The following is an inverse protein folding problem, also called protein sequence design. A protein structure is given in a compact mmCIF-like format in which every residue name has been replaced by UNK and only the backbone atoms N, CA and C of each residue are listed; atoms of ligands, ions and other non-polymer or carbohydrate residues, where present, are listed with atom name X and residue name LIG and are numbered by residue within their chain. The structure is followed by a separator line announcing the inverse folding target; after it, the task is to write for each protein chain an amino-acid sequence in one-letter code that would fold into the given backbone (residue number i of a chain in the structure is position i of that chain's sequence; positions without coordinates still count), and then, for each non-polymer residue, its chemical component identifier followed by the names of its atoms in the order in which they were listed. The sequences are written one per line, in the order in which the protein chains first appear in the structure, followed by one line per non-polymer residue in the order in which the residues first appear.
data_IF_625537820196
#
_entry.id   IF_625537820196
#
_cell.length_a   1.000
_cell.length_b   1.000
_cell.length_c   1.000
_cell.angle_alpha   90.00
_cell.angle_beta   90.00
_cell.angle_gamma   90.00
#
_symmetry.space_group_name_H-M   'P 1'
#
loop_
_entity.id
_entity.type
_entity.pdbx_description
1 polymer ?
#
# COMPACT_ATOMS: atom_id res chain seq x y z
N UNK A 1 16.91 9.68 19.28
CA UNK A 1 17.89 9.86 18.76
C UNK A 1 18.79 11.04 19.20
N UNK A 2 18.13 12.02 18.27
CA UNK A 2 18.76 13.50 18.54
C UNK A 2 18.21 14.10 19.70
N UNK A 3 17.26 13.68 20.68
CA UNK A 3 16.87 14.55 21.88
C UNK A 3 18.19 14.04 22.64
N UNK A 4 18.28 12.89 22.78
CA UNK A 4 19.32 11.97 23.71
C UNK A 4 20.65 12.51 23.61
N UNK A 5 21.00 12.89 22.16
CA UNK A 5 22.41 12.79 21.86
C UNK A 5 22.47 14.35 22.19
N UNK A 6 21.21 15.98 22.06
CA UNK A 6 21.56 16.85 22.44
C UNK A 6 21.40 16.88 24.41
N UNK A 7 20.76 16.33 24.49
CA UNK A 7 20.36 15.74 26.48
C UNK A 7 22.06 15.08 26.97
N UNK A 8 23.28 14.94 25.91
CA UNK A 8 24.09 13.89 26.59
C UNK A 8 23.83 12.65 27.02
N UNK A 9 22.92 12.13 27.14
CA UNK A 9 22.41 10.90 27.49
C UNK A 9 22.78 9.34 26.17
N UNK A 10 23.60 8.52 27.25
CA UNK A 10 23.57 7.63 26.41
C UNK A 10 22.51 6.77 25.70
N UNK A 11 22.69 6.42 24.32
CA UNK A 11 21.22 5.54 23.50
C UNK A 11 22.49 4.42 22.64
N UNK A 12 21.45 3.10 22.45
CA UNK A 12 22.09 2.24 21.30
C UNK A 12 21.11 2.78 20.26
N UNK A 13 22.05 3.08 19.28
CA UNK A 13 21.78 2.92 17.91
C UNK A 13 20.60 1.98 17.26
N UNK A 14 19.83 2.12 16.78
CA UNK A 14 18.95 1.38 16.39
C UNK A 14 18.60 1.69 15.10
N UNK A 15 18.24 1.02 14.21
CA UNK A 15 17.45 1.34 12.75
C UNK A 15 16.31 0.44 12.41
N UNK A 16 15.12 1.07 12.09
CA UNK A 16 14.04 0.42 11.52
C UNK A 16 14.25 0.35 10.59
N UNK A 17 13.90 -1.04 9.96
CA UNK A 17 13.89 -1.64 8.98
C UNK A 17 12.44 -1.68 8.52
N UNK A 18 11.89 -1.36 6.73
CA UNK A 18 11.07 -1.88 6.37
C UNK A 18 11.60 -3.36 5.27
N UNK A 19 11.15 -4.78 5.66
CA UNK A 19 11.72 -5.69 4.77
C UNK A 19 11.18 -5.29 3.48
N UNK A 20 9.61 -5.39 2.88
CA UNK A 20 9.38 -4.82 1.96
C UNK A 20 9.77 -4.07 1.16
N UNK A 21 9.95 -2.84 1.68
CA UNK A 21 10.89 -1.83 0.51
C UNK A 21 12.29 -1.95 0.34
N UNK A 22 13.37 -2.61 1.35
CA UNK A 22 14.50 -3.29 0.83
C UNK A 22 14.28 -4.14 -0.59
N UNK A 23 12.75 -5.28 -0.27
CA UNK A 23 12.80 -5.67 -1.62
C UNK A 23 12.43 -5.10 -2.69
N UNK A 24 11.94 -4.35 -2.53
CA UNK A 24 11.30 -3.16 -3.86
C UNK A 24 12.71 -2.40 -3.92
N UNK A 25 13.13 -1.79 -3.30
CA UNK A 25 14.20 -1.14 -4.07
C UNK A 25 15.60 -1.88 -4.63
N UNK A 26 15.80 -3.05 -3.83
CA UNK A 26 16.44 -4.13 -4.78
C UNK A 26 16.32 -4.72 -6.21
N UNK A 27 14.96 -4.94 -6.23
CA UNK A 27 14.32 -4.55 -7.74
C UNK A 27 14.64 -3.97 -8.08
N UNK A 28 14.36 -2.54 -7.91
CA UNK A 28 14.53 -1.40 -8.99
C UNK A 28 15.95 -0.62 -8.80
N UNK A 29 16.74 -1.25 -7.97
CA UNK A 29 18.67 -1.02 -8.49
C UNK A 29 19.59 -1.99 -8.96
N UNK A 30 18.53 -2.72 -9.69
CA UNK A 30 19.41 -3.36 -10.56
C UNK A 30 19.88 -2.59 -11.79
N UNK A 31 18.67 -1.50 -11.86
CA UNK A 31 19.45 -0.19 -12.73
C UNK A 31 20.63 0.80 -12.29
N UNK A 32 21.28 0.63 -11.44
CA UNK A 32 22.08 1.72 -10.51
C UNK A 32 23.12 1.52 -11.42
N UNK A 33 23.43 0.40 -12.31
CA UNK A 33 24.68 0.79 -13.49
C UNK A 33 24.19 1.58 -14.84
N UNK A 34 23.15 2.31 -14.63
CA UNK A 34 22.33 3.03 -15.67
C UNK A 34 22.10 4.30 -15.63
N UNK A 35 22.63 4.89 -16.88
CA UNK A 35 22.67 6.76 -16.71
C UNK A 35 21.68 7.23 -17.43
N UNK A 36 20.93 8.48 -17.40
CA UNK A 36 20.30 9.32 -18.27
C UNK A 36 18.53 8.55 -18.69
N UNK A 37 18.78 8.85 -19.70
CA UNK A 37 17.21 8.30 -20.76
C UNK A 37 17.39 6.82 -20.45
N UNK A 38 18.42 6.48 -20.40
CA UNK A 38 17.91 4.42 -20.48
C UNK A 38 17.95 4.40 -19.03
N UNK A 39 18.44 4.86 -17.72
CA UNK A 39 17.81 4.47 -16.54
C UNK A 39 16.44 4.45 -16.25
N UNK A 40 15.89 5.75 -17.28
CA UNK A 40 14.52 6.49 -17.07
C UNK A 40 13.29 5.06 -17.96
N UNK A 41 13.69 4.28 -18.93
CA UNK A 41 13.35 3.86 -19.98
C UNK A 41 13.59 2.37 -19.02
N UNK A 42 14.26 1.95 -18.27
CA UNK A 42 14.44 0.80 -17.90
C UNK A 42 13.66 0.69 -16.49
N UNK A 43 13.57 1.69 -15.54
CA UNK A 43 12.90 1.55 -14.53
C UNK A 43 11.49 2.05 -15.16
N UNK A 44 10.83 2.74 -15.89
CA UNK A 44 9.64 2.62 -16.09
C UNK A 44 8.84 1.14 -16.91
N UNK A 45 10.02 0.24 -17.45
CA UNK A 45 9.75 -0.97 -17.82
C UNK A 45 9.56 -1.91 -16.57
N UNK A 46 10.33 -1.53 -15.38
CA UNK A 46 10.46 -2.41 -14.80
C UNK A 46 8.78 -1.91 -13.70
N UNK A 47 8.34 -1.11 -13.87
CA UNK A 47 7.32 -0.54 -12.67
C UNK A 47 6.14 -1.31 -13.57
N UNK A 48 6.08 -0.96 -15.25
CA UNK A 48 4.99 -2.04 -15.75
C UNK A 48 5.04 -3.50 -15.46
N UNK A 49 6.11 -4.35 -15.65
CA UNK A 49 6.84 -5.38 -14.90
C UNK A 49 5.65 -5.92 -13.61
N UNK A 50 6.11 -5.00 -12.24
CA UNK A 50 5.62 -5.03 -11.56
C UNK A 50 3.89 -4.89 -11.24
N UNK A 51 3.58 -3.76 -12.17
CA UNK A 51 1.98 -3.68 -11.99
C UNK A 51 1.50 -4.84 -12.98
N UNK A 52 1.92 -5.35 -13.99
CA UNK A 52 1.41 -6.68 -14.68
C UNK A 52 1.22 -7.66 -13.60
N UNK A 53 2.33 -7.98 -12.77
CA UNK A 53 2.78 -9.00 -11.69
C UNK A 53 1.18 -8.99 -10.34
N UNK A 54 1.57 -7.56 -10.36
CA UNK A 54 0.37 -7.45 -9.14
C UNK A 54 -0.98 -7.31 -9.47
N UNK A 55 -1.31 -7.09 -11.06
CA UNK A 55 -3.03 -7.08 -11.34
C UNK A 55 -2.82 -8.81 -11.64
N UNK A 56 -2.09 -9.67 -12.22
CA UNK A 56 -2.03 -11.35 -12.09
C UNK A 56 -1.97 -11.43 -10.88
N UNK A 57 -1.63 -11.46 -9.63
CA UNK A 57 -1.49 -11.81 -8.43
C UNK A 57 -2.86 -11.51 -8.04
N UNK A 58 -3.33 -10.07 -8.33
CA UNK A 58 -4.53 -10.10 -7.76
C UNK A 58 -5.68 -10.46 -8.48
N UNK A 59 -6.10 -11.33 -9.26
CA UNK A 59 -6.54 -12.05 -10.54
C UNK A 59 -7.20 -11.05 -11.16
N UNK A 60 -7.13 -9.67 -11.37
CA UNK A 60 -7.89 -8.55 -11.84
C UNK A 60 -7.32 -9.12 -13.81
N UNK A 61 -8.27 -8.91 -14.57
CA UNK A 61 -8.43 -8.90 -15.53
C UNK A 61 -7.79 -7.24 -16.53
N UNK A 62 -6.80 -7.03 -17.31
CA UNK A 62 -5.80 -6.32 -17.45
C UNK A 62 -7.03 -5.55 -17.95
N UNK A 63 -7.06 -4.03 -18.57
CA UNK A 63 -7.89 -3.43 -19.60
C UNK A 63 -7.04 -2.82 -20.58
N UNK A 64 -7.72 -2.70 -21.70
CA UNK A 64 -7.34 -2.15 -22.93
C UNK A 64 -6.85 -0.85 -22.80
N UNK A 65 -7.79 0.06 -22.73
CA UNK A 65 -7.41 1.20 -22.15
C UNK A 65 -7.07 1.65 -20.83
N UNK A 66 -5.74 1.27 -20.45
CA UNK A 66 -4.85 1.32 -18.95
C UNK A 66 -4.43 2.87 -18.96
N UNK A 67 -5.37 4.10 -19.18
CA UNK A 67 -4.39 5.25 -19.24
C UNK A 67 -4.24 5.50 -17.88
N UNK A 68 -5.48 5.09 -16.73
CA UNK A 68 -5.06 5.59 -15.30
C UNK A 68 -5.42 4.07 -14.54
N UNK A 69 -7.01 3.39 -14.88
CA UNK A 69 -7.11 2.09 -13.95
C UNK A 69 -6.55 1.17 -15.11
N UNK A 70 -6.13 -0.10 -14.82
CA UNK A 70 -4.63 -0.99 -14.97
C UNK A 70 -5.75 -2.12 -15.15
N UNK A 71 -6.78 -2.54 -14.26
CA UNK A 71 -7.41 -3.73 -14.34
C UNK A 71 -9.14 -3.51 -13.82
N UNK A 72 -9.23 -4.71 -13.75
CA UNK A 72 -10.83 -5.28 -12.79
C UNK A 72 -10.50 -6.24 -12.61
N UNK A 73 -11.38 -6.20 -11.36
CA UNK A 73 -11.95 -7.57 -11.15
C UNK A 73 -13.14 -7.71 -9.67
N UNK A 74 -13.69 -8.32 -10.23
CA UNK A 74 -15.01 -8.62 -9.09
C UNK A 74 -16.26 -7.49 -9.61
N UNK A 75 -16.02 -6.95 -10.49
CA UNK A 75 -17.17 -5.47 -10.95
C UNK A 75 -16.47 -4.58 -10.51
N UNK A 76 -15.04 -4.42 -9.78
CA UNK A 76 -14.33 -3.51 -9.29
C UNK A 76 -13.63 -2.93 -10.24
N UNK A 77 -13.52 -1.42 -10.31
CA UNK A 77 -11.96 -1.33 -11.18
C UNK A 77 -10.69 -1.37 -10.21
N UNK A 78 -9.27 -1.70 -10.92
CA UNK A 78 -7.93 -1.90 -10.37
C UNK A 78 -7.12 -0.58 -10.59
N UNK A 79 -6.64 -0.10 -9.76
CA UNK A 79 -5.46 0.86 -9.65
C UNK A 79 -4.33 0.64 -9.18
N UNK A 80 -3.01 0.30 -9.59
CA UNK A 80 -1.66 0.23 -9.14
C UNK A 80 -0.88 1.18 -8.73
N UNK A 81 -0.94 1.66 -7.41
CA UNK A 81 -0.36 2.72 -7.26
C UNK A 81 1.11 2.97 -7.42
N UNK A 82 2.11 4.08 -7.22
CA UNK A 82 3.59 4.05 -7.49
C UNK A 82 4.44 2.87 -6.88
N UNK A 83 5.11 2.43 -7.31
CA UNK A 83 5.85 1.28 -6.57
C UNK A 83 7.28 2.10 -5.49
N UNK A 84 7.63 3.38 -5.53
CA UNK A 84 8.51 4.21 -4.71
C UNK A 84 8.55 4.90 -3.59
N UNK A 85 6.90 5.20 -3.70
CA UNK A 85 6.50 6.48 -2.94
C UNK A 85 4.93 5.69 -2.56
N UNK A 86 4.60 6.07 -1.54
CA UNK A 86 3.22 6.03 -0.58
C UNK A 86 2.26 6.55 -1.13
N UNK A 87 0.86 5.68 -1.48
CA UNK A 87 -0.38 6.28 -1.92
C UNK A 87 -0.34 7.83 -1.03
N UNK A 88 -0.43 8.60 -1.55
CA UNK A 88 -0.97 9.89 -0.85
C UNK A 88 -2.40 9.98 -0.95
N UNK A 89 -3.02 10.95 -0.89
CA UNK A 89 -4.38 11.65 -0.79
C UNK A 89 -4.69 12.53 -2.20
N UNK A 90 -3.55 13.21 -2.58
CA UNK A 90 -3.73 13.29 -4.19
C UNK A 90 -3.89 12.31 -5.15
N UNK A 91 -3.18 11.15 -4.74
CA UNK A 91 -3.44 9.84 -5.94
C UNK A 91 -4.87 9.33 -5.39
N UNK A 92 -5.41 9.54 -4.60
CA UNK A 92 -6.70 8.75 -3.88
C UNK A 92 -7.75 9.90 -4.80
N UNK A 93 -7.48 11.14 -4.45
CA UNK A 93 -8.27 12.32 -5.06
C UNK A 93 -8.46 12.37 -6.16
N UNK A 94 -7.35 11.58 -7.27
CA UNK A 94 -7.44 11.66 -8.67
C UNK A 94 -8.30 10.40 -9.21
N UNK A 95 -8.15 9.37 -8.24
CA UNK A 95 -8.95 7.97 -8.14
C UNK A 95 -10.32 8.35 -8.21
N UNK A 96 -10.61 9.13 -7.28
CA UNK A 96 -12.23 9.40 -6.80
C UNK A 96 -12.53 10.41 -8.14
N UNK A 97 -11.75 11.00 -8.72
CA UNK A 97 -12.14 12.15 -9.99
C UNK A 97 -12.22 10.92 -11.04
N UNK A 98 -11.40 10.21 -11.40
CA UNK A 98 -11.31 9.20 -13.22
C UNK A 98 -12.24 8.09 -12.75
N UNK A 99 -12.62 8.13 -11.61
CA UNK A 99 -13.72 7.12 -10.93
C UNK A 99 -15.17 7.78 -11.65
N UNK A 100 -15.66 9.27 -10.94
CA UNK A 100 -16.38 9.80 -11.20
C UNK A 100 -16.50 9.65 -12.97
N UNK A 101 -15.62 9.89 -13.89
CA UNK A 101 -15.82 10.93 -15.04
C UNK A 101 -15.71 9.24 -16.13
N UNK A 102 -15.55 8.05 -14.94
CA UNK A 102 -15.99 6.22 -15.76
C UNK A 102 -17.56 6.46 -15.31
N UNK A 103 -17.99 6.81 -14.82
CA UNK A 103 -19.58 6.40 -13.88
C UNK A 103 -18.63 5.01 -13.04
N UNK A 104 -18.19 5.51 -12.26
CA UNK A 104 -17.36 3.65 -11.59
C UNK A 104 -17.95 4.25 -10.19
N UNK A 105 -18.67 3.14 -9.50
CA UNK A 105 -18.40 3.20 -7.92
C UNK A 105 -18.08 2.85 -7.22
N UNK A 106 -17.09 1.75 -8.17
CA UNK A 106 -16.20 0.28 -7.17
C UNK A 106 -15.31 0.73 -7.90
N UNK A 107 -13.58 0.90 -6.69
CA UNK A 107 -12.76 0.50 -7.02
C UNK A 107 -11.73 0.19 -6.33
N UNK A 108 -10.35 -1.12 -6.34
CA UNK A 108 -9.60 -1.44 -5.53
C UNK A 108 -8.72 -0.49 -6.07
N UNK A 109 -7.35 -0.07 -4.73
CA UNK A 109 -6.49 0.70 -4.92
C UNK A 109 -5.03 -0.32 -3.99
N UNK A 110 -4.44 -1.04 -4.90
CA UNK A 110 -3.64 -1.63 -4.71
C UNK A 110 -2.01 -0.89 -4.70
N UNK A 111 -1.58 -0.86 -3.70
CA UNK A 111 -0.17 -0.36 -3.20
C UNK A 111 0.73 -1.26 -2.02
N UNK A 112 1.70 -0.76 -2.18
CA UNK A 112 2.79 -1.41 -1.63
C UNK A 112 2.89 -0.58 0.06
N UNK A 113 2.82 0.75 0.22
CA UNK A 113 2.30 1.88 1.38
C UNK A 113 1.35 2.93 0.50
N UNK A 114 0.67 3.14 1.71
CA UNK A 114 -0.08 4.35 2.27
C UNK A 114 0.57 5.15 3.26
N UNK A 115 0.35 6.75 3.33
CA UNK A 115 0.78 7.53 3.77
C UNK A 115 -0.19 7.28 5.23
N UNK A 116 0.94 7.46 6.09
CA UNK A 116 0.38 7.85 7.87
C UNK A 116 -1.22 8.61 7.74
N UNK A 117 -1.86 8.40 8.17
CA UNK A 117 -3.20 9.77 8.68
C UNK A 117 -3.91 9.92 7.69
N UNK A 118 -3.57 9.35 6.60
CA UNK A 118 -4.62 8.78 4.92
C UNK A 118 -5.76 8.30 5.25
N UNK A 119 -6.50 7.00 5.95
CA UNK A 119 -7.73 6.87 6.48
C UNK A 119 -8.07 7.30 8.16
N UNK A 120 -9.02 7.30 8.50
CA UNK A 120 -10.28 6.79 7.40
C UNK A 120 -10.71 7.79 7.10
N UNK A 121 -10.33 9.13 7.24
CA UNK A 121 -10.74 10.62 6.41
C UNK A 121 -10.82 10.40 4.76
N UNK A 122 -10.49 9.93 3.93
CA UNK A 122 -10.64 9.47 2.59
C UNK A 122 -11.40 9.01 2.11
N UNK A 123 -11.70 7.53 2.98
CA UNK A 123 -12.47 6.62 2.79
C UNK A 123 -14.20 6.97 2.69
N UNK A 124 -14.39 8.05 4.12
CA UNK A 124 -15.50 8.64 4.45
C UNK A 124 -15.71 9.58 2.83
N UNK A 125 -14.96 10.24 2.60
CA UNK A 125 -15.25 11.36 1.65
C UNK A 125 -15.33 10.39 0.18
N UNK A 126 -14.70 9.34 -0.06
CA UNK A 126 -15.13 8.55 -1.44
C UNK A 126 -16.57 8.19 -1.48
N UNK A 127 -16.85 7.79 0.15
CA UNK A 127 -18.40 6.83 0.23
C UNK A 127 -19.23 8.28 0.30
N UNK A 128 -18.98 9.39 0.82
CA UNK A 128 -19.61 10.11 0.36
C UNK A 128 -19.94 10.46 -1.08
N UNK A 129 -18.73 10.70 -1.64
CA UNK A 129 -19.00 10.72 -3.23
C UNK A 129 -19.59 9.38 -4.20
N UNK A 130 -20.21 8.46 -3.26
CA UNK A 130 -20.87 7.27 -4.06
C UNK A 130 -20.20 6.38 -4.65
N UNK A 131 -18.66 6.75 -4.04
CA UNK A 131 -17.45 5.39 -4.25
C UNK A 131 -17.12 4.31 -3.02
N UNK A 132 -17.45 3.19 -3.58
CA UNK A 132 -16.86 2.41 -2.72
C UNK A 132 -15.02 1.84 -3.27
N UNK A 133 -14.26 3.04 -2.69
CA UNK A 133 -13.02 2.44 -2.44
C UNK A 133 -12.51 2.08 -1.12
N UNK A 134 -11.57 0.59 -2.10
CA UNK A 134 -10.99 -0.56 -1.15
C UNK A 134 -9.02 -0.35 -1.06
N UNK A 135 -8.18 0.34 -0.37
CA UNK A 135 -7.23 0.15 -0.27
C UNK A 135 -6.77 -1.02 -0.09
N UNK A 136 -5.61 -2.02 -0.49
CA UNK A 136 -4.97 -3.20 -0.58
C UNK A 136 -3.67 -2.93 -0.78
N UNK A 137 -3.08 -3.53 0.27
CA UNK A 137 -1.80 -3.37 0.10
C UNK A 137 -1.04 -4.90 -0.42
N UNK A 138 0.21 -4.16 -0.90
CA UNK A 138 0.89 -5.35 -2.23
C UNK A 138 1.86 -6.63 -0.98
N UNK A 139 1.86 -7.52 -0.92
CA UNK A 139 2.57 -8.00 0.32
C UNK A 139 4.06 -8.23 -0.97
N UNK A 140 5.07 -8.28 -0.61
CA UNK A 140 6.13 -8.64 -1.20
C UNK A 140 6.75 -9.86 -1.83
N UNK A 141 5.61 -10.43 -1.44
CA UNK A 141 5.69 -12.02 -2.27
C UNK A 141 5.29 -11.92 -4.02
N UNK A 142 4.97 -11.17 -4.49
CA UNK A 142 4.46 -9.83 -5.22
C UNK A 142 5.62 -10.62 -6.47
N UNK A 143 7.05 -10.33 -5.97
CA UNK A 143 8.07 -10.22 -6.44
C UNK A 143 9.14 -11.68 -6.22
N UNK A 144 7.89 -12.81 -5.81
CA UNK A 144 8.33 -14.24 -6.42
C UNK A 144 7.07 -14.77 -7.52
N UNK A 145 7.97 -14.91 -8.72
CA UNK A 145 7.10 -15.90 -9.88
C UNK A 145 6.64 -16.48 -9.24
N UNK A 146 7.15 -17.58 -8.78
CA UNK A 146 6.49 -18.78 -8.38
C UNK A 146 5.23 -18.92 -7.47
N UNK A 147 5.50 -17.61 -6.50
CA UNK A 147 4.25 -17.64 -5.62
C UNK A 147 2.90 -17.14 -6.18
N UNK A 148 3.18 -15.99 -7.26
CA UNK A 148 2.23 -15.55 -8.17
C UNK A 148 1.70 -16.55 -8.84
N UNK A 149 2.45 -17.55 -9.94
CA UNK A 149 2.18 -18.46 -10.61
C UNK A 149 1.26 -19.24 -9.69
N UNK A 150 1.47 -19.41 -8.75
CA UNK A 150 0.66 -20.70 -7.36
C UNK A 150 -0.28 -20.13 -7.17
N UNK A 151 -0.59 -18.82 -6.77
CA UNK A 151 -1.90 -18.13 -6.05
C UNK A 151 -1.38 -18.47 -5.21
N UNK A 152 -0.57 -17.73 -4.81
CA UNK A 152 -0.01 -17.81 -2.80
C UNK A 152 -0.04 -16.36 -2.49
N UNK A 153 -0.04 -15.62 -3.16
CA UNK A 153 0.14 -14.05 -2.83
C UNK A 153 -1.44 -13.70 -2.27
N UNK A 154 -0.97 -13.27 -1.19
CA UNK A 154 -2.46 -12.79 -0.56
C UNK A 154 -2.45 -11.14 0.01
N UNK A 155 -3.49 -10.32 -0.86
CA UNK A 155 -3.91 -9.03 -0.22
C UNK A 155 -4.33 -8.70 0.72
N UNK A 156 -3.84 -7.54 1.54
CA UNK A 156 -4.24 -7.14 3.09
C UNK A 156 -4.90 -5.94 2.60
N UNK A 157 -6.06 -6.06 3.42
CA UNK A 157 -7.06 -4.82 3.97
C UNK A 157 -5.68 -3.81 4.93
N UNK A 158 -6.26 -2.70 4.70
CA UNK A 158 -5.64 -1.40 4.99
C UNK A 158 -6.11 -1.33 6.65
N UNK A 159 -5.42 -1.82 7.40
CA UNK A 159 -5.79 -1.68 9.30
C UNK A 159 -5.43 -0.02 9.64
N UNK A 160 -6.14 0.49 10.22
CA UNK A 160 -5.36 1.44 11.53
C UNK A 160 -5.54 0.88 13.04
N UNK A 161 -4.00 1.47 13.15
CA UNK A 161 -3.46 1.14 14.53
C UNK A 161 -3.06 2.08 15.33
N UNK A 162 -3.55 2.88 16.41
CA UNK A 162 -3.00 3.91 17.79
C UNK A 162 -2.45 2.75 18.19
N UNK A 163 -1.20 3.01 18.68
CA UNK A 163 -0.49 2.80 19.47
C UNK A 163 0.35 4.04 20.52
N UNK A 164 0.13 3.69 22.34
CA UNK A 164 0.77 4.68 23.06
C UNK A 164 1.72 4.08 23.98
N UNK A 165 3.15 4.92 23.64
CA UNK A 165 4.29 3.95 24.69
C UNK A 165 3.83 4.58 26.13
N UNK A 166 3.67 3.40 27.00
CA UNK A 166 3.78 3.65 28.33
C UNK A 166 5.31 3.13 28.98
N UNK A 167 5.81 4.81 29.49
CA UNK A 167 7.12 4.02 30.01
C UNK A 167 7.40 3.55 31.49
N UNK A 168 7.68 2.92 32.09
CA UNK A 168 8.06 2.49 33.60
C UNK A 168 8.20 3.42 34.48
N UNK A 169 7.28 3.84 35.07
CA UNK A 169 8.29 5.37 36.16
C UNK A 169 9.00 4.75 37.16
N UNK A 170 9.28 3.74 37.52
CA UNK A 170 10.45 2.70 38.32
C UNK A 170 11.46 1.82 37.90
N UNK A 171 11.18 1.82 36.34
CA UNK A 171 12.11 1.31 35.15
C UNK A 171 12.29 1.98 34.15
N UNK A 172 12.91 3.06 33.72
CA UNK A 172 13.44 3.61 32.54
C UNK A 172 13.50 2.64 31.35
N UNK A 173 14.02 1.94 31.68
CA UNK A 173 14.29 0.52 30.75
C UNK A 173 13.20 -0.08 30.11
N UNK A 174 12.56 -0.12 30.67
CA UNK A 174 10.99 -1.30 30.46
C UNK A 174 10.10 -0.32 29.48
N UNK A 175 9.41 -0.25 28.57
CA UNK A 175 8.83 -0.06 27.67
C UNK A 175 7.88 -0.73 27.69
N UNK A 176 6.14 -0.50 27.47
CA UNK A 176 5.51 -1.04 27.32
C UNK A 176 4.39 -0.46 26.31
N UNK A 177 4.08 -1.17 25.09
CA UNK A 177 3.02 -0.79 23.79
C UNK A 177 1.78 -0.54 24.23
N UNK A 178 1.00 -0.21 24.44
CA UNK A 178 -0.86 -0.30 24.30
C UNK A 178 -0.92 0.20 23.53
N UNK A 179 -1.73 -0.86 22.76
CA UNK A 179 -3.07 -0.65 21.57
C UNK A 179 -3.89 0.11 22.26
N UNK A 180 -4.32 1.24 21.45
CA UNK A 180 -5.18 2.16 22.55
C UNK A 180 -6.47 2.35 21.12
N UNK A 181 -6.29 2.06 20.28
CA UNK A 181 -7.57 1.81 18.69
C UNK A 181 -6.67 0.88 18.06
N UNK A 182 -8.29 0.22 17.05
CA UNK A 182 -7.55 -0.38 16.13
C UNK A 182 -8.64 -0.87 15.37
N UNK A 183 -8.79 -0.61 13.85
CA UNK A 183 -9.75 -0.90 13.47
C UNK A 183 -9.09 -1.10 11.45
N UNK A 184 -9.92 -2.40 10.81
CA UNK A 184 -9.64 -2.42 9.58
C UNK A 184 -11.10 -2.11 8.83
N UNK A 185 -10.54 -1.73 7.61
CA UNK A 185 -11.23 -1.55 6.50
C UNK A 185 -11.71 -2.74 5.22
N UNK A 186 -12.72 -2.97 5.56
CA UNK A 186 -13.50 -3.83 4.56
C UNK A 186 -14.08 -3.35 3.86
N UNK A 187 -13.87 -3.68 2.23
CA UNK A 187 -14.90 -3.63 1.57
C UNK A 187 -16.79 -4.63 1.50
N UNK A 188 -17.30 -3.76 1.18
CA UNK A 188 -18.68 -3.81 1.33
C UNK A 188 -18.76 -5.32 0.43
N UNK A 189 -18.18 -5.35 -0.51
CA UNK A 189 -18.11 -7.25 -1.24
C UNK A 189 -17.84 -8.21 -0.37
N UNK A 190 -16.72 -7.97 0.75
CA UNK A 190 -16.10 -9.14 1.37
C UNK A 190 -17.09 -9.02 2.65
N UNK A 191 -17.43 -8.43 3.23
CA UNK A 191 -18.86 -8.64 4.30
C UNK A 191 -20.11 -9.36 3.72
N UNK A 192 -20.25 -8.58 2.86
CA UNK A 192 -21.73 -9.49 1.56
C UNK A 192 -21.04 -10.79 1.74
N UNK A 193 -19.52 -11.35 1.21
CA UNK A 193 -19.68 -12.59 1.14
C UNK A 193 -19.69 -13.69 2.31
N UNK A 194 -19.42 -12.99 3.16
CA UNK A 194 -19.03 -14.00 4.65
C UNK A 194 -20.30 -13.74 5.19
N UNK A 195 -21.17 -12.87 5.04
CA UNK A 195 -23.17 -13.19 5.14
C UNK A 195 -24.01 -14.24 4.74
N UNK A 196 -23.03 -14.71 3.08
CA UNK A 196 -23.23 -15.69 2.66
C UNK A 196 -23.34 -16.88 2.73
N UNK A 197 -22.20 -16.89 3.76
CA UNK A 197 -21.90 -18.33 4.35
C UNK A 197 -22.48 -18.64 5.71
#
# INVERSE_FOLDING_TARGET
QRELKAAGKPFRAFEVLNVGRYERQAYLNIAGRLTGKKKEQALARKEQEVREWSLKAYRAEPLADAAFFHGKSGGRLVVVGPINLPVGRLFIEEVITECRKRGASRVDVLAFEFEMGLFPAVLEEAKQKGIDLAPKTIPPEVFDKRAVEKGQVRFHDVAYIEATPRYDKKNPLTLAIELTDFSVYYSQGVVDSIAAE
#
